data_IF_609437554605
#
_entry.id   IF_609437554605
#
_cell.length_a   1.000
_cell.length_b   1.000
_cell.length_c   1.000
_cell.angle_alpha   90.00
_cell.angle_beta   90.00
_cell.angle_gamma   90.00
#
_symmetry.space_group_name_H-M   'P 1'
#
loop_
_entity.id
_entity.type
_entity.pdbx_description
1 polymer ?
#
# COMPACT_ATOMS: atom_id res chain seq x y z
N UNK A 1 -1.44 -3.23 0.19
CA UNK A 1 -0.87 -4.14 -0.48
C UNK A 1 0.42 -3.55 -1.02
N UNK A 2 1.48 -4.38 -0.87
CA UNK A 2 2.83 -4.98 -0.71
C UNK A 2 3.64 -5.27 -1.80
N UNK A 3 2.58 -6.64 -2.50
CA UNK A 3 3.38 -6.82 -3.73
C UNK A 3 2.75 -5.98 -5.50
N UNK A 4 1.74 -4.92 -5.28
CA UNK A 4 1.50 -4.39 -6.72
C UNK A 4 0.70 -5.13 -7.47
N UNK A 5 0.24 -6.42 -7.20
CA UNK A 5 -0.50 -7.15 -8.17
C UNK A 5 -1.95 -7.45 -7.18
N UNK A 6 -2.23 -7.02 -6.33
CA UNK A 6 -4.14 -6.64 -5.97
C UNK A 6 -4.61 -5.83 -6.79
N UNK A 7 -6.00 -6.54 -7.39
CA UNK A 7 -6.62 -5.94 -8.09
C UNK A 7 -8.14 -5.18 -7.10
N UNK A 8 -7.91 -5.10 -6.05
CA UNK A 8 -8.03 -4.05 -4.72
C UNK A 8 -7.73 -2.85 -4.19
N UNK A 9 -6.42 -2.26 -5.07
CA UNK A 9 -5.88 -1.69 -4.59
C UNK A 9 -6.23 -0.74 -3.78
N UNK A 10 -6.04 0.17 -2.80
CA UNK A 10 -4.92 -0.13 -1.83
C UNK A 10 -4.08 -1.33 -1.03
N UNK A 11 -5.38 -2.22 -0.50
CA UNK A 11 -5.54 -3.02 -0.05
C UNK A 11 -5.52 -4.54 -0.58
N UNK A 12 -5.09 -5.44 0.40
CA UNK A 12 -4.60 -6.73 -0.40
C UNK A 12 -6.05 -7.47 -0.63
N UNK A 13 -6.03 -7.96 -1.68
CA UNK A 13 -6.61 -9.54 -1.84
C UNK A 13 -6.25 -10.72 -1.89
N UNK A 14 -5.24 -11.25 -1.21
CA UNK A 14 -4.25 -12.40 -1.66
C UNK A 14 -3.62 -12.47 -3.25
N UNK A 15 -3.44 -11.99 -3.79
CA UNK A 15 -2.76 -11.90 -5.09
C UNK A 15 -1.00 -12.18 -4.44
N UNK A 16 -1.14 -11.66 -3.21
CA UNK A 16 0.54 -11.25 -2.78
C UNK A 16 1.76 -12.81 -2.77
N UNK A 17 -0.42 -14.21 -2.68
CA UNK A 17 0.37 -15.76 -2.44
C UNK A 17 1.88 -16.00 -3.47
N UNK A 18 1.59 -15.61 -5.11
CA UNK A 18 2.24 -15.81 -5.79
C UNK A 18 3.67 -15.36 -5.79
N UNK A 19 3.80 -14.50 -4.73
CA UNK A 19 5.47 -13.82 -4.96
C UNK A 19 5.88 -13.83 -3.17
N UNK A 20 7.48 -13.30 -3.29
CA UNK A 20 7.50 -13.53 -1.79
C UNK A 20 7.25 -11.89 -0.82
N UNK A 21 6.28 -11.32 -1.21
CA UNK A 21 5.98 -10.46 -0.70
C UNK A 21 4.65 -10.66 0.45
N UNK A 22 4.64 -9.98 1.72
CA UNK A 22 3.98 -9.90 2.53
C UNK A 22 3.02 -9.47 2.59
N UNK A 23 1.38 -8.97 2.82
CA UNK A 23 0.76 -7.96 3.22
C UNK A 23 0.94 -7.06 4.43
N UNK A 24 1.47 -5.67 4.17
CA UNK A 24 1.65 -4.97 5.42
C UNK A 24 0.13 -4.77 6.46
N UNK A 25 -0.13 -5.31 7.30
CA UNK A 25 -1.25 -4.96 8.19
C UNK A 25 -1.15 -3.59 8.95
N UNK A 26 -2.12 -2.61 8.73
CA UNK A 26 -1.97 -1.61 9.69
C UNK A 26 -3.47 -0.92 10.26
N UNK A 27 -3.69 -0.07 11.13
CA UNK A 27 -4.91 0.03 11.48
C UNK A 27 -5.16 1.47 11.40
N UNK A 28 -5.95 1.64 10.39
CA UNK A 28 -6.58 3.29 10.72
C UNK A 28 -6.95 3.85 11.68
N UNK A 29 -6.85 5.45 12.00
CA UNK A 29 -7.58 6.15 12.79
C UNK A 29 -8.96 6.21 12.09
N UNK A 30 -10.04 6.33 13.07
CA UNK A 30 -11.46 6.66 12.86
C UNK A 30 -11.69 7.55 11.73
N UNK A 31 -10.89 8.58 11.63
CA UNK A 31 -11.02 9.91 11.14
C UNK A 31 -9.90 10.39 10.64
N UNK A 32 -9.35 9.86 9.73
CA UNK A 32 -8.17 10.27 9.08
C UNK A 32 -8.40 10.68 7.53
N UNK A 33 -8.04 10.74 6.89
CA UNK A 33 -8.33 12.18 5.62
C UNK A 33 -6.88 11.48 4.92
N UNK A 34 -5.55 10.48 5.20
CA UNK A 34 -4.47 9.82 4.56
C UNK A 34 -4.68 9.37 3.58
N UNK A 35 -3.78 9.46 2.32
CA UNK A 35 -3.76 9.02 1.84
C UNK A 35 -2.91 7.64 1.85
N UNK A 36 -3.92 6.49 1.01
CA UNK A 36 -2.55 4.87 1.19
C UNK A 36 -1.89 5.10 -0.31
N UNK A 37 -0.69 4.51 -0.16
CA UNK A 37 0.45 4.48 -1.39
C UNK A 37 0.16 3.18 -1.91
N UNK A 38 -0.28 3.68 -3.39
CA UNK A 38 -0.06 3.02 -4.67
C UNK A 38 0.80 2.68 -5.03
N UNK A 39 2.18 3.69 -5.32
CA UNK A 39 3.10 3.34 -6.00
C UNK A 39 4.03 2.40 -5.61
N UNK A 40 4.04 1.92 -3.79
CA UNK A 40 4.74 1.02 -3.28
C UNK A 40 6.31 1.30 -3.48
N UNK A 41 6.40 2.36 -3.27
CA UNK A 41 7.78 3.16 -3.22
C UNK A 41 7.83 4.22 -2.01
N UNK A 42 6.53 4.42 -1.06
CA UNK A 42 6.62 5.22 -0.22
C UNK A 42 7.58 5.19 0.72
N UNK A 43 8.36 5.93 1.45
CA UNK A 43 8.97 5.53 2.63
C UNK A 43 8.23 5.81 3.94
N UNK A 44 6.66 5.94 4.51
CA UNK A 44 5.84 6.26 5.36
C UNK A 44 4.77 5.00 4.72
N UNK A 45 5.05 4.22 4.81
CA UNK A 45 3.95 3.17 4.31
C UNK A 45 3.22 2.90 5.61
N UNK A 46 2.07 2.53 5.56
CA UNK A 46 1.30 2.57 4.35
C UNK A 46 0.64 3.70 3.73
N UNK A 47 1.34 4.68 3.95
CA UNK A 47 0.33 6.13 4.00
C UNK A 47 1.27 6.55 2.29
N UNK A 48 0.70 7.40 1.86
CA UNK A 48 1.52 8.16 0.36
C UNK A 48 2.64 9.70 1.09
N UNK A 49 3.76 9.63 0.52
CA UNK A 49 4.05 10.44 0.84
C UNK A 49 5.13 11.53 -0.12
N UNK A 50 4.16 11.44 -1.28
CA UNK A 50 3.81 11.89 -2.68
C UNK A 50 5.29 11.52 -3.33
N UNK A 51 6.19 10.37 -3.38
CA UNK A 51 7.49 10.47 -3.81
C UNK A 51 7.44 10.16 -5.56
N UNK A 52 6.70 9.34 -5.20
CA UNK A 52 6.13 8.86 -7.09
C UNK A 52 6.37 10.26 -7.82
N UNK A 53 5.64 11.19 -7.65
CA UNK A 53 5.67 12.44 -8.48
C UNK A 53 7.35 12.91 -9.22
N UNK A 54 8.12 12.25 -8.67
CA UNK A 54 9.27 12.17 -8.85
C UNK A 54 10.00 11.59 -9.19
N UNK A 55 9.38 10.01 -9.71
CA UNK A 55 9.74 9.04 -10.29
C UNK A 55 9.69 9.09 -11.71
#
# INVERSE_FOLDING_TARGET
>A
CTCGHSSTQPLCDGSHKRTGFKPLLFTSPLSSNEALCLCKRSRTLPYCDGKHSKL
#
